data_IF_325921012546
#
_entry.id   IF_325921012546
#
_cell.length_a   1.000
_cell.length_b   1.000
_cell.length_c   1.000
_cell.angle_alpha   90.00
_cell.angle_beta   90.00
_cell.angle_gamma   90.00
#
_symmetry.space_group_name_H-M   'P 1'
#
loop_
_entity.id
_entity.type
_entity.pdbx_description
1 polymer ?
#
# COMPACT_ATOMS: atom_id res chain seq x y z
N UNK A 1 17.57 5.12 -35.49
CA UNK A 1 16.38 5.24 -36.29
C UNK A 1 15.61 4.66 -36.03
N UNK A 2 15.45 3.62 -35.31
CA UNK A 2 13.86 2.94 -35.19
C UNK A 2 12.56 3.76 -34.30
N UNK A 3 13.45 4.51 -33.32
CA UNK A 3 12.94 5.34 -32.46
C UNK A 3 12.07 6.31 -33.17
N UNK A 4 12.28 6.58 -34.08
CA UNK A 4 12.38 8.20 -35.07
C UNK A 4 10.67 7.72 -35.70
N UNK A 5 10.42 6.45 -35.67
CA UNK A 5 9.25 6.19 -36.82
C UNK A 5 7.58 6.27 -35.57
N UNK A 6 7.98 6.13 -35.00
CA UNK A 6 6.55 5.96 -34.12
C UNK A 6 5.88 7.21 -33.33
N UNK A 7 6.92 7.94 -33.32
CA UNK A 7 6.89 9.72 -32.82
C UNK A 7 6.26 10.46 -33.93
N UNK A 8 6.37 9.74 -34.98
CA UNK A 8 5.87 10.65 -36.95
C UNK A 8 4.25 10.40 -36.94
N UNK A 9 3.95 9.30 -36.01
CA UNK A 9 2.38 8.83 -36.51
C UNK A 9 1.37 10.08 -36.03
N UNK A 10 1.97 10.37 -35.18
CA UNK A 10 1.30 10.81 -34.32
C UNK A 10 1.09 13.12 -34.46
N UNK A 11 1.52 13.14 -35.79
CA UNK A 11 1.38 14.75 -36.27
C UNK A 11 0.75 14.52 -37.37
N UNK A 12 -0.99 14.97 -37.75
CA UNK A 12 -1.05 15.53 -39.15
C UNK A 12 -1.36 14.30 -39.92
N UNK A 13 -2.20 13.11 -39.43
CA UNK A 13 -3.05 12.45 -40.49
C UNK A 13 -4.27 13.14 -40.60
N UNK A 14 -4.82 13.58 -42.11
CA UNK A 14 -6.29 13.82 -42.12
C UNK A 14 -6.99 12.59 -41.42
N UNK A 15 -8.53 12.70 -40.90
CA UNK A 15 -8.71 11.62 -40.57
C UNK A 15 -9.48 11.02 -41.56
N UNK A 16 -8.47 9.66 -41.06
CA UNK A 16 -8.51 7.83 -42.27
C UNK A 16 -10.24 8.14 -42.20
N UNK A 17 -10.62 7.57 -43.31
CA UNK A 17 -12.06 7.34 -43.43
C UNK A 17 -11.76 5.85 -42.92
N UNK A 18 -13.31 5.63 -42.32
CA UNK A 18 -13.82 4.24 -41.10
C UNK A 18 -14.31 3.14 -42.22
N UNK A 19 -13.48 2.22 -42.40
CA UNK A 19 -14.22 1.36 -43.60
C UNK A 19 -15.16 0.47 -42.78
N UNK A 20 -16.58 -0.11 -42.48
CA UNK A 20 -17.30 -0.51 -42.01
C UNK A 20 -17.04 -2.10 -42.33
N UNK A 21 -16.36 -2.66 -43.51
CA UNK A 21 -16.91 -3.86 -43.88
C UNK A 21 -16.01 -4.84 -42.87
N UNK A 22 -15.26 -4.66 -42.20
CA UNK A 22 -14.94 -5.26 -40.66
C UNK A 22 -15.17 -4.22 -39.60
N UNK A 23 -14.54 -5.17 -38.81
CA UNK A 23 -14.80 -4.71 -37.22
C UNK A 23 -14.36 -5.69 -36.07
N UNK A 24 -13.69 -4.65 -35.00
CA UNK A 24 -12.65 -5.42 -34.51
C UNK A 24 -13.06 -5.12 -32.91
N UNK A 25 -12.57 -5.56 -31.79
CA UNK A 25 -12.86 -5.45 -30.40
C UNK A 25 -12.11 -5.68 -30.02
N UNK A 26 -10.65 -4.99 -29.06
CA UNK A 26 -9.83 -4.78 -28.51
C UNK A 26 -10.09 -4.69 -27.01
N UNK A 27 -10.46 -6.59 -26.68
CA UNK A 27 -10.92 -6.71 -25.53
C UNK A 27 -9.34 -6.73 -23.98
N UNK A 28 -9.42 -6.13 -22.92
CA UNK A 28 -8.63 -6.59 -22.06
C UNK A 28 -9.03 -6.92 -21.07
N UNK A 29 -8.38 -8.00 -20.73
CA UNK A 29 -8.79 -9.29 -19.24
C UNK A 29 -7.59 -8.54 -18.36
N UNK A 30 -8.03 -9.01 -16.73
CA UNK A 30 -6.59 -8.78 -15.63
C UNK A 30 -7.53 -10.21 -15.32
N UNK A 31 -6.10 -11.17 -15.76
CA UNK A 31 -6.67 -12.60 -14.48
C UNK A 31 -7.13 -12.76 -15.36
N UNK A 32 -8.10 -12.86 -16.23
CA UNK A 32 -9.10 -13.17 -17.23
C UNK A 32 -10.41 -13.17 -16.22
N UNK A 33 -10.53 -12.03 -16.38
CA UNK A 33 -11.45 -11.11 -15.92
C UNK A 33 -11.47 -9.50 -16.61
N UNK A 34 -12.84 -9.21 -16.43
CA UNK A 34 -12.86 -7.39 -16.70
C UNK A 34 -12.72 -6.56 -15.37
N UNK A 35 -12.75 -7.23 -13.79
CA UNK A 35 -13.15 -6.85 -12.80
C UNK A 35 -12.13 -7.82 -11.98
N UNK A 36 -10.78 -6.89 -11.26
CA UNK A 36 -10.51 -7.33 -10.12
C UNK A 36 -10.23 -6.93 -8.44
N UNK A 37 -10.31 -7.65 -7.89
CA UNK A 37 -9.64 -6.79 -6.57
C UNK A 37 -8.40 -7.28 -6.45
N UNK A 38 -7.90 -6.28 -5.95
CA UNK A 38 -5.95 -6.67 -5.54
C UNK A 38 -5.75 -5.76 -4.44
N UNK A 39 -5.02 -6.09 -3.76
CA UNK A 39 -4.13 -5.20 -2.58
C UNK A 39 -2.79 -4.13 -3.33
N UNK A 40 -2.24 -3.62 -2.79
CA UNK A 40 -1.10 -2.82 -2.70
C UNK A 40 0.15 -3.92 -2.47
N UNK A 41 0.85 -4.19 -3.44
CA UNK A 41 1.83 -5.41 -3.70
C UNK A 41 1.70 -6.05 -4.76
N UNK A 42 0.20 -6.24 -4.75
CA UNK A 42 -0.37 -8.05 -5.82
C UNK A 42 0.43 -7.11 -7.36
N UNK A 43 0.44 -8.40 -7.74
CA UNK A 43 0.49 -7.72 -9.21
C UNK A 43 -0.16 -8.76 -10.05
N UNK A 44 -0.45 -8.05 -11.10
CA UNK A 44 -2.00 -8.34 -11.83
C UNK A 44 -1.15 -8.65 -13.47
N UNK A 45 -1.67 -9.61 -13.84
CA UNK A 45 -1.54 -9.47 -15.30
C UNK A 45 -2.73 -9.41 -16.38
N UNK A 46 -2.29 -7.98 -17.22
CA UNK A 46 -3.14 -7.54 -18.22
C UNK A 46 -3.23 -8.64 -19.62
N UNK A 47 -3.70 -8.96 -19.97
CA UNK A 47 -4.20 -9.65 -21.26
C UNK A 47 -5.10 -8.49 -22.39
N UNK A 48 -4.55 -8.33 -23.46
CA UNK A 48 -5.18 -8.16 -24.93
C UNK A 48 -5.06 -9.20 -25.89
N UNK A 49 -6.37 -8.80 -26.10
CA UNK A 49 -7.12 -10.02 -27.21
C UNK A 49 -7.69 -9.18 -28.26
N UNK A 50 -7.40 -9.33 -29.38
CA UNK A 50 -8.19 -8.74 -30.81
C UNK A 50 -9.02 -9.54 -31.30
N UNK A 51 -9.93 -9.06 -31.46
CA UNK A 51 -11.63 -10.21 -31.81
C UNK A 51 -11.86 -9.55 -33.24
N UNK A 52 -12.27 -10.25 -33.82
CA UNK A 52 -13.30 -9.83 -34.99
C UNK A 52 -14.40 -10.11 -34.60
N UNK A 53 -15.48 -8.73 -34.69
CA UNK A 53 -16.67 -8.70 -34.27
C UNK A 53 -18.09 -9.41 -35.50
N UNK A 54 -17.27 -8.81 -36.43
CA UNK A 54 -18.42 -8.89 -38.15
C UNK A 54 -18.53 -10.74 -38.27
N UNK A 55 -17.38 -11.29 -38.01
CA UNK A 55 -17.69 -12.77 -38.35
C UNK A 55 -16.60 -13.51 -37.71
N UNK A 56 -16.77 -14.93 -37.35
CA UNK A 56 -15.54 -15.80 -36.96
C UNK A 56 -14.20 -15.91 -38.14
N UNK A 57 -14.36 -16.00 -39.30
CA UNK A 57 -13.14 -16.07 -40.05
C UNK A 57 -12.14 -15.42 -39.52
N UNK A 58 -11.02 -16.40 -39.76
CA UNK A 58 -9.67 -15.54 -40.00
C UNK A 58 -9.31 -14.53 -40.56
N UNK A 59 -8.41 -13.48 -40.42
CA UNK A 59 -8.11 -12.40 -41.80
C UNK A 59 -6.90 -12.36 -41.75
N UNK A 60 -6.63 -11.40 -42.90
CA UNK A 60 -5.14 -11.02 -43.12
C UNK A 60 -4.92 -9.59 -42.45
N UNK A 61 -3.85 -9.50 -41.21
CA UNK A 61 -3.29 -8.41 -40.32
C UNK A 61 -2.54 -7.62 -41.03
N UNK A 62 -2.69 -6.32 -41.10
CA UNK A 62 -1.39 -5.45 -41.90
C UNK A 62 -0.69 -4.21 -40.97
N UNK A 63 -1.73 -4.01 -40.16
CA UNK A 63 -1.46 -3.36 -38.98
C UNK A 63 -2.32 -2.88 -37.81
N UNK A 64 -1.51 -2.74 -36.83
CA UNK A 64 -2.90 -2.59 -35.25
C UNK A 64 -2.19 -1.70 -34.60
N UNK A 65 -2.86 -0.79 -33.81
CA UNK A 65 -2.10 -0.49 -32.81
C UNK A 65 -3.03 -0.21 -31.37
N UNK A 66 -2.57 -0.34 -30.52
CA UNK A 66 -3.53 -0.35 -29.08
C UNK A 66 -2.55 0.64 -28.05
N UNK A 67 -3.40 1.57 -27.14
CA UNK A 67 -3.09 2.58 -26.42
C UNK A 67 -3.50 2.00 -25.12
N UNK A 68 -2.83 1.13 -24.42
CA UNK A 68 -3.37 0.99 -23.06
C UNK A 68 -2.93 2.08 -22.14
N UNK A 69 -3.60 2.63 -21.61
CA UNK A 69 -3.76 4.54 -20.56
C UNK A 69 -3.88 3.80 -19.36
N UNK A 70 -3.11 3.82 -18.11
CA UNK A 70 -2.96 3.31 -16.92
C UNK A 70 -2.31 4.64 -15.66
N UNK A 71 -2.97 4.63 -14.78
CA UNK A 71 -2.70 5.80 -13.71
C UNK A 71 -1.54 4.98 -13.03
N UNK A 72 -0.09 5.81 -12.91
CA UNK A 72 1.14 5.78 -12.34
C UNK A 72 0.80 5.71 -10.73
N UNK A 73 -0.08 6.54 -10.07
CA UNK A 73 -0.13 6.44 -8.75
C UNK A 73 -1.13 4.94 -8.02
N UNK A 74 -1.83 4.52 -9.18
CA UNK A 74 -2.59 3.09 -8.81
C UNK A 74 -1.35 1.46 -9.22
N UNK A 75 -0.68 1.85 -10.23
CA UNK A 75 0.17 0.83 -11.47
C UNK A 75 1.77 1.27 -10.98
N UNK A 76 2.46 0.56 -11.19
CA UNK A 76 4.28 0.25 -11.31
C UNK A 76 4.03 -0.94 -12.62
N UNK A 77 4.57 -0.81 -14.16
CA UNK A 77 4.72 -1.53 -15.10
C UNK A 77 6.28 -2.04 -14.57
N UNK A 78 5.96 -3.50 -14.69
CA UNK A 78 7.11 -4.56 -14.13
C UNK A 78 7.65 -4.83 -15.43
N UNK A 79 9.05 -4.27 -15.36
CA UNK A 79 10.32 -4.53 -16.60
C UNK A 79 10.34 -5.86 -16.60
N UNK A 80 10.51 -5.88 -18.43
CA UNK A 80 10.48 -7.29 -19.07
C UNK A 80 9.44 -8.15 -18.94
N UNK A 81 8.53 -7.48 -18.47
CA UNK A 81 6.73 -8.55 -17.86
C UNK A 81 5.94 -8.54 -19.50
N UNK A 82 6.12 -7.88 -20.65
CA UNK A 82 5.60 -8.10 -21.66
C UNK A 82 5.92 -9.65 -22.28
N UNK A 83 4.99 -10.25 -22.36
CA UNK A 83 5.13 -11.41 -23.55
C UNK A 83 3.78 -10.96 -24.57
N UNK A 84 4.51 -11.33 -25.92
CA UNK A 84 3.97 -11.29 -26.57
C UNK A 84 4.26 -12.28 -28.33
N UNK A 85 3.53 -12.54 -29.04
CA UNK A 85 4.04 -12.73 -29.90
C UNK A 85 5.05 -11.55 -30.68
N UNK A 86 5.55 -12.73 -31.69
CA UNK A 86 6.94 -12.12 -32.17
C UNK A 86 7.13 -11.05 -32.68
N UNK A 87 6.14 -11.08 -33.95
CA UNK A 87 5.48 -9.73 -34.44
C UNK A 87 5.45 -8.31 -33.69
N UNK A 88 4.89 -8.66 -32.55
CA UNK A 88 4.33 -7.01 -31.47
C UNK A 88 5.30 -6.80 -30.76
N UNK A 89 5.77 -5.13 -31.27
CA UNK A 89 6.20 -4.36 -30.97
C UNK A 89 5.78 -3.59 -29.40
N UNK A 90 6.20 -3.46 -28.28
CA UNK A 90 5.65 -2.27 -26.97
C UNK A 90 6.40 -1.72 -27.07
N UNK A 91 5.62 -0.42 -26.20
CA UNK A 91 6.05 0.95 -25.83
C UNK A 91 5.83 0.91 -24.42
N UNK A 92 6.66 1.76 -23.79
CA UNK A 92 6.04 2.41 -22.25
C UNK A 92 6.20 3.77 -22.55
N UNK A 93 5.52 4.66 -22.18
CA UNK A 93 5.43 6.40 -22.14
C UNK A 93 4.66 6.80 -21.45
N UNK A 94 5.56 8.29 -20.95
CA UNK A 94 4.64 8.93 -19.65
C UNK A 94 3.49 9.99 -21.13
N UNK A 95 2.24 9.77 -20.48
CA UNK A 95 1.45 11.03 -21.23
C UNK A 95 0.90 12.22 -20.45
N UNK A 96 0.64 13.40 -21.08
CA UNK A 96 -0.11 14.28 -20.89
C UNK A 96 -1.08 14.27 -19.92
N UNK A 97 -0.51 15.06 -18.46
CA UNK A 97 -1.89 14.79 -17.26
C UNK A 97 -1.78 13.71 -16.19
N UNK A 98 -0.22 12.93 -16.54
CA UNK A 98 -0.37 12.04 -15.23
C UNK A 98 -0.29 10.61 -15.72
N UNK A 99 -0.82 10.07 -16.63
CA UNK A 99 -0.98 9.25 -16.93
C UNK A 99 -0.10 8.72 -17.47
N UNK A 100 0.45 7.04 -18.02
CA UNK A 100 1.21 6.21 -18.85
C UNK A 100 0.53 5.37 -19.85
N UNK A 101 0.98 4.99 -20.90
CA UNK A 101 0.73 4.65 -21.80
C UNK A 101 1.73 3.32 -22.13
N UNK A 102 0.88 1.97 -22.47
CA UNK A 102 1.63 0.72 -23.19
C UNK A 102 1.56 0.62 -24.27
N UNK A 103 1.65 0.88 -24.83
CA UNK A 103 1.37 0.65 -26.56
C UNK A 103 1.77 -1.37 -27.19
N UNK A 104 1.00 -1.71 -27.72
CA UNK A 104 0.99 -2.89 -28.50
C UNK A 104 1.17 -2.49 -29.77
N UNK A 105 1.92 -2.69 -30.39
CA UNK A 105 1.64 -2.33 -31.84
C UNK A 105 2.48 -3.73 -32.70
N UNK A 106 1.59 -4.15 -34.45
CA UNK A 106 2.27 -4.67 -34.95
C UNK A 106 1.84 -3.65 -36.53
N UNK A 107 3.52 -4.23 -37.44
CA UNK A 107 3.63 -3.74 -38.48
C UNK A 107 3.78 -4.74 -39.69
N UNK A 108 2.97 -5.45 -40.82
CA UNK A 108 3.71 -5.72 -41.72
C UNK A 108 4.04 -5.48 -42.92
N UNK A 109 5.12 -5.29 -43.31
CA UNK A 109 5.69 -4.58 -44.58
C UNK A 109 5.75 -5.46 -45.60
N UNK A 110 5.53 -6.75 -45.36
CA UNK A 110 5.60 -7.96 -46.59
C UNK A 110 4.20 -8.61 -47.01
N UNK A 111 3.10 -7.77 -47.20
CA UNK A 111 1.84 -8.68 -47.18
C UNK A 111 0.95 -9.04 -46.04
N UNK A 112 0.98 -8.56 -45.36
CA UNK A 112 0.54 -9.13 -44.10
C UNK A 112 0.89 -10.36 -43.53
N UNK A 113 0.16 -10.93 -42.27
CA UNK A 113 0.22 -11.71 -41.63
C UNK A 113 -1.82 -12.18 -41.29
N UNK A 114 -1.26 -13.58 -41.28
CA UNK A 114 -3.07 -14.61 -41.22
C UNK A 114 -3.23 -14.70 -39.62
N UNK A 115 -4.15 -14.55 -39.24
CA UNK A 115 -4.37 -13.82 -37.57
C UNK A 115 -6.28 -15.28 -37.88
N UNK A 116 -5.66 -15.41 -36.98
CA UNK A 116 -7.33 -15.55 -36.53
C UNK A 116 -8.68 -14.81 -35.93
N UNK A 117 -9.86 -15.89 -36.03
CA UNK A 117 -11.17 -14.08 -35.30
C UNK A 117 -10.96 -13.50 -34.05
N UNK A 118 -9.96 -14.68 -33.59
CA UNK A 118 -9.52 -14.08 -31.69
C UNK A 118 -8.25 -14.46 -31.72
N UNK A 119 -7.58 -13.36 -31.83
CA UNK A 119 -6.18 -13.30 -31.76
C UNK A 119 -5.59 -12.59 -30.27
N UNK A 120 -4.87 -13.95 -29.08
CA UNK A 120 -4.52 -13.21 -28.30
C UNK A 120 -3.18 -12.04 -28.89
N UNK A 121 -3.27 -10.91 -28.50
CA UNK A 121 -2.15 -10.45 -28.90
C UNK A 121 -0.54 -10.22 -27.55
N UNK A 122 -1.10 -10.18 -26.49
CA UNK A 122 -0.44 -10.24 -25.31
C UNK A 122 -0.27 -9.66 -24.02
N UNK A 123 0.40 -9.88 -23.07
CA UNK A 123 0.18 -9.60 -21.60
C UNK A 123 1.52 -8.88 -21.52
N UNK A 124 1.02 -8.12 -20.31
CA UNK A 124 1.86 -7.72 -19.37
C UNK A 124 1.74 -7.53 -17.71
N UNK A 125 2.91 -7.12 -17.22
CA UNK A 125 2.45 -6.96 -15.45
C UNK A 125 2.11 -5.48 -14.75
N UNK A 126 1.57 -5.32 -13.92
CA UNK A 126 1.29 -4.19 -13.36
C UNK A 126 1.03 -4.57 -11.54
N UNK A 127 2.46 -3.77 -11.42
CA UNK A 127 2.35 -4.10 -9.91
C UNK A 127 1.25 -3.07 -9.02
N UNK A 128 0.54 -3.22 -8.76
CA UNK A 128 -0.61 -2.47 -7.59
C UNK A 128 0.31 -1.78 -6.63
N UNK A 129 0.25 -0.20 -6.42
CA UNK A 129 0.80 0.98 -5.44
C UNK A 129 -0.28 1.44 -4.93
N UNK A 130 -1.51 2.24 -5.66
CA UNK A 130 -2.55 2.49 -5.17
C UNK A 130 -2.54 1.71 -3.99
N UNK A 131 -3.28 2.87 -2.73
CA UNK A 131 -3.60 1.87 -1.29
C UNK A 131 -5.07 2.01 -1.01
N UNK A 132 -5.73 2.28 -1.59
CA UNK A 132 -7.33 2.77 -1.55
C UNK A 132 -8.13 2.83 -3.29
N UNK A 133 -9.39 2.78 -3.22
CA UNK A 133 -10.21 3.22 -4.91
C UNK A 133 -10.42 2.12 -5.83
N UNK A 134 -10.11 2.55 -6.66
CA UNK A 134 -10.49 2.01 -8.01
C UNK A 134 -9.72 2.66 -9.33
N UNK A 135 -8.99 1.65 -10.03
CA UNK A 135 -8.41 2.96 -11.42
C UNK A 135 -8.93 1.44 -12.28
N UNK A 136 -8.78 2.25 -13.71
CA UNK A 136 -9.28 1.26 -15.16
C UNK A 136 -8.33 1.84 -15.59
N UNK A 137 -7.94 0.52 -16.35
CA UNK A 137 -6.83 0.54 -17.33
C UNK A 137 -7.49 0.20 -18.80
N UNK A 138 -7.87 1.07 -19.88
CA UNK A 138 -8.42 1.71 -20.93
C UNK A 138 -7.55 1.39 -22.42
N UNK A 139 -8.19 1.11 -22.94
CA UNK A 139 -7.90 1.45 -24.55
C UNK A 139 -8.51 2.51 -24.64
N UNK A 140 -7.34 3.75 -25.12
CA UNK A 140 -7.61 5.23 -25.40
C UNK A 140 -7.42 4.93 -26.95
N UNK A 141 -6.85 4.87 -27.54
CA UNK A 141 -6.74 4.44 -29.25
C UNK A 141 -6.36 3.49 -29.54
N UNK A 142 -7.70 3.18 -30.68
CA UNK A 142 -7.48 1.08 -31.30
C UNK A 142 -7.63 1.80 -32.40
N UNK A 143 -6.37 1.29 -33.24
CA UNK A 143 -6.50 1.16 -34.51
C UNK A 143 -6.21 -0.06 -35.53
N UNK A 144 -6.99 -0.60 -36.58
CA UNK A 144 -6.90 -1.81 -37.60
C UNK A 144 -6.75 -1.30 -38.85
N UNK A 145 -5.90 -1.04 -39.70
CA UNK A 145 -5.28 -0.60 -41.31
C UNK A 145 -6.24 -1.37 -41.88
N UNK A 146 -6.23 -0.90 -43.00
CA UNK A 146 -6.82 -1.24 -44.37
C UNK A 146 -5.63 -1.98 -44.90
N UNK A 147 -5.91 -2.72 -45.85
CA UNK A 147 -4.31 -3.62 -46.61
C UNK A 147 -3.45 -2.45 -47.27
N UNK A 148 -4.01 -1.45 -47.95
CA UNK A 148 -3.29 0.23 -48.76
C UNK A 148 -2.71 0.69 -47.45
N UNK A 149 -3.15 0.69 -46.22
CA UNK A 149 -2.99 1.45 -44.79
C UNK A 149 -3.89 3.18 -45.60
N UNK A 150 -4.03 3.10 -45.82
CA UNK A 150 -4.92 4.73 -46.28
C UNK A 150 -6.66 4.98 -45.34
N UNK A 151 -6.63 4.13 -45.07
CA UNK A 151 -8.16 3.60 -44.37
C UNK A 151 -8.06 3.16 -43.03
N UNK A 152 -8.70 2.96 -41.81
CA UNK A 152 -8.97 2.26 -40.56
C UNK A 152 -10.31 1.59 -40.36
N UNK A 153 -10.48 0.30 -40.14
CA UNK A 153 -11.11 -0.78 -39.47
C UNK A 153 -12.22 0.15 -38.94
N UNK A 154 -13.51 -0.32 -38.58
CA UNK A 154 -14.00 -0.32 -37.16
C UNK A 154 -13.33 -0.60 -36.01
N UNK A 155 -13.42 -0.30 -35.03
CA UNK A 155 -12.66 -0.29 -33.63
C UNK A 155 -13.39 -0.14 -32.49
N UNK A 156 -13.41 -0.88 -31.91
CA UNK A 156 -13.89 -0.15 -29.84
C UNK A 156 -13.10 -1.52 -29.25
N UNK A 157 -12.91 -0.70 -27.80
CA UNK A 157 -12.26 -0.93 -26.83
C UNK A 157 -13.11 -1.54 -25.77
N UNK A 158 -12.66 -2.67 -24.75
CA UNK A 158 -12.94 -3.16 -23.66
C UNK A 158 -12.28 -2.42 -22.58
N UNK A 159 -12.08 -1.53 -21.66
CA UNK A 159 -11.66 -1.34 -20.59
C UNK A 159 -11.52 -3.06 -19.62
N UNK A 160 -10.96 -2.43 -18.31
CA UNK A 160 -10.95 -3.32 -16.97
C UNK A 160 -10.15 -2.33 -15.91
N UNK A 161 -11.27 -3.26 -15.02
CA UNK A 161 -11.22 -2.23 -13.25
C UNK A 161 -10.32 -3.03 -12.52
N UNK A 162 -9.50 -2.36 -11.67
CA UNK A 162 -8.57 -2.56 -10.71
C UNK A 162 -9.36 -2.09 -9.36
N UNK A 163 -9.99 -2.43 -8.29
CA UNK A 163 -10.38 -2.06 -7.17
C UNK A 163 -9.47 -2.46 -6.22
N UNK A 164 -8.96 -1.56 -5.18
CA UNK A 164 -8.33 -1.46 -4.29
C UNK A 164 -8.36 -1.58 -3.08
N UNK A 165 -7.78 -2.81 -2.59
CA UNK A 165 -8.25 -3.23 -0.97
C UNK A 165 -7.38 -3.01 -0.34
N UNK A 166 -7.56 -2.46 0.88
CA UNK A 166 -6.87 -2.59 2.41
C UNK A 166 -6.24 -3.67 2.74
N UNK A 167 -6.87 -5.20 2.30
CA UNK A 167 -6.71 -6.15 2.27
C UNK A 167 -5.68 -6.72 2.14
N UNK A 168 -4.68 -6.81 2.83
CA UNK A 168 -3.21 -7.55 1.99
C UNK A 168 -2.98 -9.08 1.96
N UNK A 169 -2.19 -9.68 1.73
CA UNK A 169 -2.17 -11.46 1.46
C UNK A 169 -0.66 -11.26 1.79
N UNK A 170 -0.43 -12.06 2.80
CA UNK A 170 0.73 -12.44 3.27
C UNK A 170 0.95 -14.34 3.03
N UNK A 171 1.63 -14.21 2.41
CA UNK A 171 2.13 -15.85 1.81
C UNK A 171 3.29 -16.13 2.55
N UNK A 172 3.42 -17.50 3.06
CA UNK A 172 4.22 -17.99 3.74
C UNK A 172 5.07 -19.33 2.79
N UNK A 173 5.73 -18.83 2.20
CA UNK A 173 7.03 -19.92 1.67
C UNK A 173 7.81 -20.66 2.08
N UNK A 174 7.35 -22.06 2.57
CA UNK A 174 8.35 -22.86 3.36
C UNK A 174 9.47 -23.08 2.83
N UNK A 175 10.04 -23.08 2.23
CA UNK A 175 11.22 -24.20 1.42
C UNK A 175 11.47 -24.80 1.56
N UNK A 176 10.44 -25.88 1.14
CA UNK A 176 10.54 -27.35 1.36
C UNK A 176 10.36 -27.58 2.64
N UNK A 177 10.15 -27.00 3.58
CA UNK A 177 8.91 -27.69 4.85
C UNK A 177 7.54 -27.77 4.55
N UNK A 178 6.51 -28.13 6.00
CA UNK A 178 5.09 -28.32 5.93
C UNK A 178 4.66 -27.30 5.73
N UNK A 179 3.69 -27.37 4.61
CA UNK A 179 2.61 -26.19 4.52
C UNK A 179 2.59 -25.17 5.69
N UNK A 180 2.03 -24.04 5.35
CA UNK A 180 1.83 -22.71 5.69
C UNK A 180 0.92 -22.09 5.66
N UNK A 181 -0.53 -22.01 5.68
CA UNK A 181 -1.24 -21.21 5.09
C UNK A 181 -1.58 -19.94 4.83
N UNK A 182 -1.68 -19.72 4.21
CA UNK A 182 -1.54 -17.58 3.87
C UNK A 182 -2.82 -16.73 4.46
N UNK A 183 -2.18 -15.70 5.33
CA UNK A 183 -3.23 -14.98 5.95
C UNK A 183 -3.71 -13.77 5.13
N UNK A 184 -4.68 -13.49 5.55
CA UNK A 184 -5.13 -11.70 5.18
C UNK A 184 -4.80 -10.92 6.24
N UNK A 185 -4.01 -9.98 5.94
CA UNK A 185 -4.12 -8.63 6.87
C UNK A 185 -4.37 -7.40 6.43
N UNK A 186 -4.44 -6.63 7.25
CA UNK A 186 -5.45 -5.12 6.97
C UNK A 186 -3.64 -4.52 6.43
N UNK A 187 -3.28 -3.44 5.47
CA UNK A 187 -2.41 -2.21 4.81
C UNK A 187 -2.12 -2.15 6.38
N UNK A 188 -0.85 -1.95 7.10
CA UNK A 188 -0.32 -1.26 7.97
C UNK A 188 -0.21 -1.71 9.69
N UNK A 189 -0.91 -3.27 9.84
CA UNK A 189 -1.51 -4.07 10.78
C UNK A 189 -0.20 -5.13 10.50
N UNK A 190 -0.05 -5.80 12.04
CA UNK A 190 1.24 -7.08 12.09
C UNK A 190 0.93 -8.34 11.83
N UNK A 191 1.47 -9.23 11.00
CA UNK A 191 1.26 -10.42 10.68
C UNK A 191 0.99 -10.66 12.16
N UNK A 192 0.13 -12.27 11.76
CA UNK A 192 0.74 -13.33 13.73
C UNK A 192 1.16 -13.91 12.83
N UNK A 193 2.23 -14.65 14.02
CA UNK A 193 2.94 -15.60 13.54
C UNK A 193 2.67 -16.68 13.99
N UNK A 194 2.55 -17.79 12.13
CA UNK A 194 2.35 -18.87 12.01
C UNK A 194 2.91 -19.86 12.96
N UNK A 195 2.12 -20.92 12.97
CA UNK A 195 2.92 -22.56 13.75
C UNK A 195 4.16 -22.46 13.21
N UNK A 196 5.23 -23.07 13.30
CA UNK A 196 6.76 -23.09 12.90
C UNK A 196 6.33 -23.78 12.10
N UNK A 197 6.79 -24.17 10.42
CA UNK A 197 6.54 -25.25 9.95
C UNK A 197 7.93 -26.31 10.32
N UNK A 198 7.67 -28.11 9.94
CA UNK A 198 8.71 -28.52 9.80
C UNK A 198 9.02 -29.03 8.88
N UNK A 199 10.61 -29.49 8.76
CA UNK A 199 11.30 -30.25 7.84
C UNK A 199 12.39 -30.95 7.74
N UNK A 200 12.85 -32.26 7.82
CA UNK A 200 13.48 -33.14 8.26
C UNK A 200 14.88 -33.14 8.23
N UNK A 201 15.35 -33.19 9.29
CA UNK A 201 16.85 -32.53 9.82
C UNK A 201 17.40 -30.87 9.78
N UNK A 202 16.30 -30.79 9.51
CA UNK A 202 16.69 -28.95 9.64
C UNK A 202 15.82 -28.35 10.60
N UNK A 203 16.19 -26.96 11.39
CA UNK A 203 15.61 -26.16 12.33
C UNK A 203 15.03 -24.64 11.41
N UNK A 204 13.93 -24.35 11.95
CA UNK A 204 13.64 -23.20 11.31
C UNK A 204 14.07 -21.78 12.04
N UNK A 205 14.95 -21.36 11.10
CA UNK A 205 15.92 -20.24 11.81
C UNK A 205 14.76 -18.48 11.86
N UNK A 206 14.01 -18.44 10.53
CA UNK A 206 12.87 -17.68 10.61
C UNK A 206 12.41 -17.24 9.50
N UNK A 207 11.75 -16.46 9.18
CA UNK A 207 10.98 -15.76 8.21
C UNK A 207 11.88 -14.31 7.66
N UNK A 208 11.39 -14.79 6.39
CA UNK A 208 12.62 -13.30 5.60
C UNK A 208 11.54 -12.72 4.77
N UNK A 209 11.56 -11.79 4.22
CA UNK A 209 10.89 -10.74 3.33
C UNK A 209 10.90 -10.36 1.87
N UNK A 210 12.77 -11.12 1.84
CA UNK A 210 13.75 -11.44 0.37
C UNK A 210 13.82 -12.70 0.24
N UNK A 211 13.41 -13.10 -1.00
CA UNK A 211 14.20 -14.06 -1.44
C UNK A 211 15.53 -14.63 -1.48
N UNK A 212 16.88 -13.48 -1.03
CA UNK A 212 17.63 -13.80 -0.75
C UNK A 212 18.11 -13.97 0.97
N UNK A 213 16.85 -14.23 1.64
CA UNK A 213 16.90 -14.39 3.16
C UNK A 213 17.81 -13.29 4.03
N UNK A 214 17.71 -12.30 3.29
CA UNK A 214 18.98 -11.33 4.38
C UNK A 214 18.01 -10.32 5.21
N UNK A 215 16.82 -10.34 4.77
CA UNK A 215 16.09 -9.18 5.72
C UNK A 215 14.83 -10.01 6.81
N UNK A 216 15.45 -10.51 7.43
CA UNK A 216 14.13 -11.11 8.67
C UNK A 216 13.16 -10.61 8.96
N UNK A 217 11.67 -11.07 9.13
CA UNK A 217 10.76 -10.43 9.17
C UNK A 217 10.80 -10.67 10.78
N UNK A 218 10.42 -9.77 11.50
CA UNK A 218 10.32 -9.45 12.84
C UNK A 218 8.69 -9.14 13.00
N UNK A 219 8.11 -9.96 13.58
CA UNK A 219 6.74 -10.84 13.61
C UNK A 219 5.87 -9.41 14.78
N UNK A 220 7.10 -9.17 16.01
CA UNK A 220 6.65 -8.13 17.01
C UNK A 220 6.91 -6.58 16.62
N UNK A 221 7.20 -6.25 15.88
CA UNK A 221 7.54 -4.95 15.23
C UNK A 221 6.88 -4.51 13.65
N UNK A 222 7.31 -5.23 12.43
CA UNK A 222 7.46 -5.42 11.07
C UNK A 222 5.33 -5.39 10.73
N UNK A 223 5.11 -4.39 10.08
CA UNK A 223 3.99 -4.45 9.52
C UNK A 223 3.92 -4.47 8.02
N UNK A 224 2.54 -4.60 7.43
CA UNK A 224 2.43 -5.55 6.24
C UNK A 224 2.02 -3.59 5.62
N UNK A 225 3.09 -4.10 4.41
CA UNK A 225 3.21 -2.35 3.43
C UNK A 225 2.03 -2.65 2.16
N UNK A 226 1.62 -4.06 1.80
CA UNK A 226 1.36 -4.57 0.78
C UNK A 226 1.37 -6.37 0.89
N UNK A 227 0.60 -6.78 -0.21
CA UNK A 227 0.91 -8.27 0.16
C UNK A 227 2.14 -8.68 -0.27
N UNK A 228 2.56 -9.70 -0.07
CA UNK A 228 3.75 -10.08 0.66
C UNK A 228 3.73 -11.36 0.58
N UNK A 229 5.31 -12.07 0.27
CA UNK A 229 5.60 -13.52 0.65
C UNK A 229 6.70 -13.75 1.64
N UNK A 230 6.74 -14.41 2.39
CA UNK A 230 7.62 -14.93 4.05
C UNK A 230 8.36 -16.42 3.16
N UNK A 231 9.85 -15.88 3.66
CA UNK A 231 10.39 -17.30 3.25
C UNK A 231 10.81 -17.84 4.60
N UNK A 232 10.69 -19.06 4.94
CA UNK A 232 11.31 -19.87 5.58
C UNK A 232 12.93 -20.26 5.67
N UNK A 233 13.54 -19.56 6.22
CA UNK A 233 14.68 -19.96 6.27
C UNK A 233 15.47 -21.15 7.36
N UNK A 234 15.83 -22.35 6.30
CA UNK A 234 16.31 -23.64 7.71
C UNK A 234 17.65 -23.99 7.45
N UNK A 235 18.47 -23.97 8.62
CA UNK A 235 19.82 -24.13 9.22
C UNK A 235 19.70 -25.92 9.74
N UNK A 236 21.23 -26.29 9.74
CA UNK A 236 21.11 -27.29 10.57
C UNK A 236 21.19 -27.12 11.87
N UNK A 237 20.48 -28.35 12.80
CA UNK A 237 19.91 -27.68 14.10
C UNK A 237 21.47 -27.61 14.64
N UNK A 238 22.79 -28.20 14.52
CA UNK A 238 23.86 -27.95 15.00
C UNK A 238 24.42 -26.58 15.05
N UNK A 239 23.82 -25.56 14.32
CA UNK A 239 24.64 -24.59 14.00
C UNK A 239 23.42 -23.26 14.43
N UNK A 240 21.99 -23.80 14.81
CA UNK A 240 21.27 -22.83 16.04
C UNK A 240 22.46 -22.52 17.27
N UNK A 241 22.64 -21.37 17.80
CA UNK A 241 23.08 -20.98 19.06
C UNK A 241 22.16 -22.14 19.98
N UNK A 242 23.22 -22.98 20.42
CA UNK A 242 22.46 -23.84 22.05
C UNK A 242 22.18 -22.87 22.65
N UNK A 243 20.76 -22.41 22.60
CA UNK A 243 20.05 -21.86 23.37
C UNK A 243 19.02 -20.84 22.55
N UNK A 244 17.67 -21.78 22.66
CA UNK A 244 16.38 -20.69 22.59
C UNK A 244 16.87 -20.13 23.49
N UNK A 245 16.33 -18.56 23.59
CA UNK A 245 16.35 -17.67 24.37
C UNK A 245 15.77 -18.47 26.01
N UNK A 246 16.48 -19.17 26.42
CA UNK A 246 16.47 -19.57 27.80
C UNK A 246 17.24 -18.49 28.67
N UNK A 247 16.45 -16.94 28.71
CA UNK A 247 17.46 -16.17 29.90
C UNK A 247 17.42 -17.09 31.02
N UNK A 248 18.40 -17.75 32.17
CA UNK A 248 18.21 -18.10 33.45
C UNK A 248 17.47 -17.14 34.00
N UNK A 249 17.00 -17.85 34.90
CA UNK A 249 15.89 -17.72 35.91
C UNK A 249 16.38 -16.22 36.57
N UNK A 250 17.75 -15.92 36.76
CA UNK A 250 18.49 -14.27 37.36
C UNK A 250 18.39 -13.64 36.38
N UNK A 251 18.10 -13.98 34.55
CA UNK A 251 17.76 -12.68 33.42
C UNK A 251 16.20 -12.50 33.86
N UNK A 252 15.67 -13.58 34.04
CA UNK A 252 13.95 -13.26 34.31
C UNK A 252 13.56 -12.36 35.64
N UNK A 253 14.46 -12.76 36.78
CA UNK A 253 14.63 -11.70 37.49
C UNK A 253 14.83 -10.71 37.83
N UNK A 254 16.17 -10.58 36.86
CA UNK A 254 16.55 -8.67 36.69
C UNK A 254 15.52 -8.30 35.97
N UNK A 255 15.12 -8.85 34.35
CA UNK A 255 13.59 -7.91 33.24
C UNK A 255 13.01 -7.37 34.41
N UNK A 256 12.41 -8.49 35.53
CA UNK A 256 11.45 -8.11 36.54
C UNK A 256 11.51 -6.81 37.15
N UNK A 257 12.81 -6.85 38.43
CA UNK A 257 13.79 -5.99 38.92
C UNK A 257 13.63 -4.23 37.80
N UNK A 258 13.98 -4.54 36.72
CA UNK A 258 13.91 -3.30 35.39
C UNK A 258 12.65 -3.21 35.54
N UNK A 259 11.64 -3.72 35.16
CA UNK A 259 10.48 -3.49 35.10
C UNK A 259 9.89 -2.65 35.98
N UNK A 260 9.77 -3.24 37.34
CA UNK A 260 9.37 -2.81 38.70
C UNK A 260 10.27 -1.56 39.30
N UNK A 261 11.43 -1.83 38.52
CA UNK A 261 12.07 -0.12 39.22
C UNK A 261 11.12 0.98 37.90
N UNK A 262 10.52 0.64 37.03
CA UNK A 262 10.38 2.03 35.89
C UNK A 262 8.62 2.07 36.08
N UNK A 263 7.88 1.07 37.24
CA UNK A 263 7.08 0.87 37.12
C UNK A 263 7.36 2.15 38.52
N UNK A 264 8.05 1.68 39.45
CA UNK A 264 8.03 2.72 40.79
C UNK A 264 8.57 4.15 40.44
N UNK A 265 9.52 4.10 39.53
CA UNK A 265 9.86 5.72 38.87
C UNK A 265 9.06 6.84 37.90
N UNK A 266 8.27 5.61 37.59
CA UNK A 266 6.58 6.35 36.72
C UNK A 266 5.60 6.53 38.47
N UNK A 267 5.30 5.59 39.36
CA UNK A 267 4.70 6.30 40.12
C UNK A 267 5.04 7.28 40.77
N UNK A 268 6.32 7.29 41.66
CA UNK A 268 7.34 7.97 42.04
C UNK A 268 7.62 9.34 41.35
N UNK A 269 6.88 9.56 40.23
CA UNK A 269 7.10 11.09 39.41
C UNK A 269 6.21 11.59 39.83
N UNK A 270 6.52 13.17 40.56
CA UNK A 270 5.95 14.13 40.73
C UNK A 270 5.06 14.71 39.81
N UNK A 271 3.92 15.19 39.96
CA UNK A 271 2.54 15.99 39.28
C UNK A 271 3.01 17.06 39.17
N UNK A 272 2.62 17.55 38.31
CA UNK A 272 3.16 19.98 37.70
C UNK A 272 1.12 19.98 37.85
N UNK A 273 0.84 20.53 38.87
CA UNK A 273 -0.31 21.82 39.02
C UNK A 273 0.15 23.23 38.75
N UNK A 274 -0.47 23.65 37.30
CA UNK A 274 -0.70 25.33 37.53
C UNK A 274 -1.34 25.93 37.11
N UNK A 275 -1.11 26.96 37.29
CA UNK A 275 -1.83 27.99 38.24
C UNK A 275 -2.26 29.33 36.83
N UNK A 276 -4.03 29.01 36.22
CA UNK A 276 -4.10 30.31 35.77
C UNK A 276 -5.13 31.02 36.41
N UNK A 277 -3.98 32.50 35.71
CA UNK A 277 -5.04 33.53 37.04
C UNK A 277 -5.62 34.28 36.06
N UNK A 278 -5.75 34.55 34.56
CA UNK A 278 -6.94 35.07 33.81
C UNK A 278 -6.22 36.67 34.19
N UNK A 279 -5.28 37.15 33.99
CA UNK A 279 -5.04 38.21 34.01
C UNK A 279 -4.71 38.99 35.07
N UNK A 280 -4.65 38.30 36.44
CA UNK A 280 -4.30 38.15 37.94
C UNK A 280 -3.06 38.25 38.47
N UNK A 281 -2.38 38.29 39.48
CA UNK A 281 -1.37 38.12 39.76
C UNK A 281 -0.99 36.49 39.21
N UNK A 282 0.27 36.24 38.64
CA UNK A 282 0.84 35.38 38.21
C UNK A 282 1.23 34.38 39.29
N UNK A 283 1.05 32.95 39.45
CA UNK A 283 1.50 31.75 40.50
C UNK A 283 2.24 30.76 39.96
N UNK A 284 3.39 30.96 40.46
CA UNK A 284 4.15 29.37 40.09
C UNK A 284 3.82 28.17 40.39
N UNK A 285 3.86 27.37 38.76
CA UNK A 285 3.47 25.71 39.40
C UNK A 285 4.17 25.13 40.38
N UNK A 286 3.49 24.09 40.93
CA UNK A 286 3.66 23.16 41.94
C UNK A 286 3.74 21.95 41.42
N UNK A 287 4.68 21.31 42.38
CA UNK A 287 4.77 19.80 42.14
C UNK A 287 4.56 18.89 43.45
N UNK A 288 3.46 17.93 43.46
CA UNK A 288 2.87 16.85 44.39
C UNK A 288 3.35 15.32 44.05
N UNK A 289 3.04 14.57 44.66
CA UNK A 289 3.11 13.15 44.56
C UNK A 289 1.55 12.99 43.91
N UNK A 290 1.42 12.08 43.66
CA UNK A 290 -0.11 11.12 42.97
C UNK A 290 -0.72 11.17 44.73
N UNK A 291 -1.78 11.16 44.47
CA UNK A 291 -2.40 11.40 45.74
C UNK A 291 -1.99 12.48 47.09
N UNK A 292 -1.15 13.06 46.96
CA UNK A 292 -1.00 14.16 47.70
C UNK A 292 -1.87 15.16 47.64
N UNK A 293 -2.32 15.38 48.47
CA UNK A 293 -3.18 17.30 48.92
C UNK A 293 -2.26 18.22 48.32
N UNK A 294 -2.86 19.50 47.60
CA UNK A 294 -1.77 20.43 47.02
C UNK A 294 -1.25 21.65 48.09
N UNK A 295 -0.28 22.00 48.55
CA UNK A 295 -0.52 23.20 49.22
C UNK A 295 -0.99 24.28 48.77
N UNK A 296 -1.87 25.19 49.34
CA UNK A 296 -3.02 26.17 49.26
C UNK A 296 -1.98 27.38 48.05
N UNK A 297 -1.59 27.64 47.47
CA UNK A 297 -1.31 28.85 46.79
C UNK A 297 -1.66 30.04 47.74
N UNK A 298 -0.87 31.44 47.49
CA UNK A 298 -1.27 32.46 47.94
C UNK A 298 -2.34 33.05 47.30
N UNK A 299 -3.36 33.91 47.70
CA UNK A 299 -4.42 34.20 47.03
C UNK A 299 -3.71 35.18 45.54
N UNK A 300 -4.34 35.36 44.39
CA UNK A 300 -4.04 35.93 43.25
C UNK A 300 -4.71 37.18 43.64
N UNK A 301 -3.87 38.68 43.19
CA UNK A 301 -4.85 40.05 43.08
C UNK A 301 -4.62 40.56 41.55
N UNK A 302 -6.20 40.78 41.16
CA UNK A 302 -6.59 42.02 39.94
C UNK A 302 -7.38 42.37 40.27
N UNK A 303 -7.11 43.20 40.00
CA UNK A 303 -7.42 45.09 40.21
C UNK A 303 -8.88 45.43 40.18
N UNK A 304 -9.83 45.26 41.00
CA UNK A 304 -11.41 45.24 40.23
C UNK A 304 -12.05 44.60 40.80
N UNK A 305 -11.72 43.53 40.97
CA UNK A 305 -11.84 41.79 40.90
C UNK A 305 -11.84 41.35 42.42
N UNK A 306 -12.78 40.49 42.78
CA UNK A 306 -12.96 39.51 44.36
C UNK A 306 -12.33 38.25 44.06
N UNK A 307 -11.33 37.62 44.65
CA UNK A 307 -10.94 36.34 44.05
C UNK A 307 -12.31 35.30 44.80
N UNK A 308 -12.55 34.80 43.76
CA UNK A 308 -14.04 33.40 44.19
C UNK A 308 -13.43 31.98 44.11
N UNK A 309 -12.17 31.90 44.49
CA UNK A 309 -10.85 30.48 44.30
C UNK A 309 -10.66 29.95 42.96
N UNK A 310 -10.38 28.78 43.08
CA UNK A 310 -9.42 27.42 42.25
C UNK A 310 -10.45 27.15 41.74
N UNK A 311 -10.27 26.35 40.73
CA UNK A 311 -11.34 26.06 39.60
C UNK A 311 -10.27 24.82 38.67
N UNK A 312 -11.34 23.01 38.84
CA UNK A 312 -9.99 22.05 37.78
C UNK A 312 -10.91 22.69 36.09
N UNK A 313 -11.11 23.40 35.81
CA UNK A 313 -12.22 23.57 34.37
C UNK A 313 -12.19 25.32 34.24
N UNK A 314 -11.66 25.70 33.20
CA UNK A 314 -11.98 26.87 32.16
C UNK A 314 -13.37 27.94 32.62
N UNK A 315 -14.55 27.11 32.66
CA UNK A 315 -15.88 27.64 33.00
C UNK A 315 -16.34 27.48 34.47
N UNK A 316 -15.14 27.55 35.63
CA UNK A 316 -15.02 27.47 36.98
C UNK A 316 -16.52 26.40 37.59
N UNK A 317 -16.90 25.77 37.44
CA UNK A 317 -17.91 24.73 37.66
C UNK A 317 -17.38 23.85 38.37
N UNK A 318 -16.42 23.44 38.51
CA UNK A 318 -15.93 22.31 39.31
C UNK A 318 -14.77 23.20 40.48
N UNK A 319 -14.87 23.28 41.66
CA UNK A 319 -14.03 23.96 42.60
C UNK A 319 -13.33 23.27 43.24
N UNK A 320 -11.86 23.65 43.55
CA UNK A 320 -10.68 22.57 43.82
C UNK A 320 -10.55 22.99 45.58
N UNK A 321 -10.87 22.08 46.24
CA UNK A 321 -11.03 21.73 47.63
C UNK A 321 -9.02 21.81 48.08
N UNK A 322 -8.39 22.52 48.45
CA UNK A 322 -6.93 21.92 49.05
C UNK A 322 -7.07 21.22 50.07
N UNK A 323 -8.29 21.01 50.92
CA UNK A 323 -8.12 20.33 52.07
C UNK A 323 -8.43 18.83 51.67
N UNK A 324 -9.54 18.53 51.10
CA UNK A 324 -9.84 17.27 50.68
C UNK A 324 -9.26 16.54 49.30
N UNK A 325 -9.18 17.45 48.13
CA UNK A 325 -8.85 17.07 47.14
C UNK A 325 -7.34 16.87 46.48
N UNK A 326 -6.98 15.54 46.10
CA UNK A 326 -5.69 15.26 45.79
C UNK A 326 -5.23 15.21 44.49
N UNK A 327 -4.24 15.43 44.28
CA UNK A 327 -3.38 15.16 43.12
C UNK A 327 -3.29 13.70 42.36
N UNK A 328 -4.15 13.64 41.34
CA UNK A 328 -4.06 12.46 40.73
C UNK A 328 -3.21 12.63 39.80
N UNK A 329 -3.17 13.71 38.74
CA UNK A 329 -2.31 13.70 37.43
C UNK A 329 -2.04 15.41 37.18
N UNK A 330 -1.03 15.49 36.07
CA UNK A 330 -0.72 16.74 36.10
C UNK A 330 -2.13 17.76 35.55
N UNK A 331 -2.00 18.63 35.84
CA UNK A 331 -3.47 19.82 35.65
C UNK A 331 -3.17 21.08 36.15
N UNK A 332 -4.16 22.12 35.39
CA UNK A 332 -4.19 23.66 35.67
C UNK A 332 -5.17 23.76 36.49
N UNK A 333 -5.09 24.45 37.72
CA UNK A 333 -6.17 24.66 38.48
C UNK A 333 -6.21 26.45 37.94
N UNK A 334 -7.77 26.70 37.87
CA UNK A 334 -8.03 28.01 36.78
C UNK A 334 -8.89 29.20 38.22
N UNK A 335 -8.25 30.63 38.57
CA UNK A 335 -8.85 31.14 39.13
C UNK A 335 -10.49 32.05 39.25
N UNK A 336 -11.68 31.78 39.61
CA UNK A 336 -12.53 32.93 39.36
C UNK A 336 -12.60 33.78 39.94
N UNK A 337 -12.69 35.02 38.97
CA UNK A 337 -12.90 36.23 39.58
C UNK A 337 -14.67 36.74 40.00
N UNK A 338 -14.72 37.16 40.79
CA UNK A 338 -16.01 38.05 41.01
C UNK A 338 -16.27 39.32 40.81
#
# INVERSE_FOLDING_TARGET
MKKLLCALLASVVPAMAVDESQSYLFELSIDGSDTKQAAPGDIVTVALALKRTDTDEGYTMYAMQDELCYDPEFFELMENSAMTAASIETTDIALRGGLRAFYMNFLSLGGGENWDASTMIGTFQLKVIGTSGSSVIRNTETRVSTADGMDSYATTGRDVTVIVTDECTVRFESNGGSSVPDQKVKLGQKVTRPEDPTKEGFALAGWYSDFDMTKEWDFSKDTVQGSITLYAKWVDPSQLPAGGFHMPLWGWIALGAVLLGIVLLLLLRRKTVKFETFGGTAIGSRKAKRGEKLTRPPVPEKEGCGFGGWYQDTACAKPWDFDNDKVEKSMTLYAKWL
#
